data_IF_502195463068
#
_entry.id   IF_502195463068
#
_cell.length_a   1.000
_cell.length_b   1.000
_cell.length_c   1.000
_cell.angle_alpha   90.00
_cell.angle_beta   90.00
_cell.angle_gamma   90.00
#
_symmetry.space_group_name_H-M   'P 1'
#
loop_
_entity.id
_entity.type
_entity.pdbx_description
1 polymer ?
#
# COMPACT_ATOMS: atom_id res chain seq x y z
N UNK A 1 8.81 30.62 -16.67
CA UNK A 1 8.14 31.92 -16.90
C UNK A 1 8.41 32.55 -15.54
N UNK A 2 9.06 33.81 -15.76
CA UNK A 2 9.44 34.64 -14.59
C UNK A 2 7.76 35.26 -13.91
N UNK A 3 7.49 35.45 -12.81
CA UNK A 3 6.16 35.53 -12.20
C UNK A 3 5.81 37.24 -12.40
N UNK A 4 4.34 37.17 -13.18
CA UNK A 4 3.48 37.76 -13.56
C UNK A 4 4.40 39.42 -12.20
N UNK A 5 4.19 40.80 -12.35
CA UNK A 5 4.13 41.56 -11.27
C UNK A 5 3.20 41.61 -10.57
N UNK A 6 2.27 41.27 -10.78
CA UNK A 6 0.75 41.03 -9.84
C UNK A 6 1.12 40.13 -9.21
N UNK A 7 1.63 38.91 -9.07
CA UNK A 7 2.12 37.99 -8.55
C UNK A 7 3.18 38.17 -7.45
N UNK A 8 3.69 38.90 -7.63
CA UNK A 8 5.00 39.21 -6.84
C UNK A 8 4.74 40.64 -5.60
N UNK A 9 3.97 40.89 -6.08
CA UNK A 9 3.20 42.26 -5.40
C UNK A 9 2.19 41.63 -4.39
N UNK A 10 1.37 40.75 -4.83
CA UNK A 10 0.50 39.90 -3.81
C UNK A 10 1.54 38.85 -2.54
N UNK A 11 2.37 38.46 -2.76
CA UNK A 11 3.22 37.51 -2.22
C UNK A 11 3.90 38.37 -1.56
N UNK A 12 4.53 40.12 -1.51
CA UNK A 12 5.00 41.06 -1.04
C UNK A 12 4.24 41.25 0.28
N UNK A 13 2.91 41.49 -0.42
CA UNK A 13 1.64 41.51 0.59
C UNK A 13 1.45 40.73 1.62
N UNK A 14 1.01 39.16 1.25
CA UNK A 14 1.34 38.51 2.26
C UNK A 14 2.18 37.88 3.21
N UNK A 15 3.49 38.22 2.98
CA UNK A 15 4.82 38.11 3.75
C UNK A 15 4.64 39.00 4.97
N UNK A 16 4.49 40.84 4.19
CA UNK A 16 4.08 41.47 5.70
C UNK A 16 2.85 41.22 6.33
N UNK A 17 1.58 41.04 6.17
CA UNK A 17 0.77 41.01 7.11
C UNK A 17 1.46 39.50 7.89
N UNK A 18 1.89 38.71 7.89
CA UNK A 18 2.85 37.53 8.13
C UNK A 18 3.66 37.95 9.29
N UNK A 19 4.61 38.84 9.10
CA UNK A 19 5.51 39.91 9.51
C UNK A 19 4.86 40.26 10.65
N UNK A 20 3.44 40.87 10.52
CA UNK A 20 3.03 42.09 11.40
C UNK A 20 2.18 41.22 12.72
N UNK A 21 2.24 39.93 12.32
CA UNK A 21 1.48 38.62 13.72
C UNK A 21 2.27 39.22 14.97
N UNK A 22 1.52 39.79 16.02
CA UNK A 22 2.34 39.72 17.38
C UNK A 22 2.89 38.69 17.93
N UNK A 23 2.48 37.99 17.61
CA UNK A 23 2.86 36.32 18.66
C UNK A 23 3.86 35.39 17.01
N UNK A 24 3.78 36.11 16.02
CA UNK A 24 5.47 35.68 15.26
C UNK A 24 6.29 35.04 16.57
N UNK A 25 6.85 33.39 16.27
CA UNK A 25 8.37 32.98 17.07
C UNK A 25 9.05 33.58 16.17
N UNK A 26 10.70 34.58 17.07
CA UNK A 26 11.89 34.78 16.32
C UNK A 26 12.43 34.16 15.43
N UNK A 27 12.09 32.57 15.69
CA UNK A 27 12.91 32.06 14.64
C UNK A 27 12.14 31.66 13.22
N UNK A 28 10.93 31.93 13.01
CA UNK A 28 10.07 32.28 11.61
C UNK A 28 10.27 33.83 10.86
N UNK A 29 10.40 34.40 11.82
CA UNK A 29 11.06 35.65 11.36
C UNK A 29 11.61 36.11 10.11
N UNK A 30 12.75 35.59 10.93
CA UNK A 30 14.14 35.93 9.93
C UNK A 30 14.24 35.34 8.69
N UNK A 31 13.43 33.89 8.14
CA UNK A 31 13.28 33.46 7.12
C UNK A 31 12.42 34.14 6.17
N UNK A 32 11.21 35.12 6.79
CA UNK A 32 10.36 35.68 6.28
C UNK A 32 11.16 37.30 6.15
N UNK A 33 11.41 37.54 6.78
CA UNK A 33 12.40 38.82 6.61
C UNK A 33 13.15 39.13 5.05
N UNK A 34 13.92 37.98 5.25
CA UNK A 34 15.09 37.26 4.31
C UNK A 34 14.46 36.95 2.71
N UNK A 35 12.58 36.43 2.72
CA UNK A 35 11.95 36.29 1.71
C UNK A 35 11.37 37.41 1.03
N UNK A 36 10.91 38.58 2.00
CA UNK A 36 10.73 39.63 1.79
C UNK A 36 11.69 40.36 0.99
N UNK A 37 12.75 40.35 1.65
CA UNK A 37 14.22 41.41 1.37
C UNK A 37 14.75 40.95 -0.45
N UNK A 38 14.27 39.37 -0.45
CA UNK A 38 14.37 38.90 -1.71
C UNK A 38 13.48 39.24 -2.94
N UNK A 39 12.23 38.80 -2.33
CA UNK A 39 11.28 40.00 -3.35
C UNK A 39 11.36 41.43 -3.87
N UNK A 40 11.31 42.10 -2.83
CA UNK A 40 12.00 43.61 -3.01
C UNK A 40 13.31 43.86 -3.74
N UNK A 41 14.10 42.85 -3.84
CA UNK A 41 15.33 43.22 -4.77
C UNK A 41 15.67 42.41 -6.20
N UNK A 42 14.81 41.31 -6.24
CA UNK A 42 13.96 40.66 -7.56
C UNK A 42 15.67 39.60 -7.49
N UNK A 43 16.58 39.10 -6.71
CA UNK A 43 17.45 38.43 -6.83
C UNK A 43 16.98 37.08 -7.22
N UNK A 44 17.90 35.76 -7.78
CA UNK A 44 17.53 34.87 -8.18
C UNK A 44 17.91 33.70 -7.15
N UNK A 45 17.56 32.55 -7.42
CA UNK A 45 18.17 32.01 -6.36
C UNK A 45 19.28 31.33 -6.41
N UNK A 46 20.12 30.74 -5.38
CA UNK A 46 21.24 30.47 -5.63
C UNK A 46 21.17 28.63 -5.68
N UNK A 47 21.56 27.72 -6.63
CA UNK A 47 21.62 26.84 -6.43
C UNK A 47 22.43 25.64 -5.55
N UNK A 48 21.91 24.88 -4.41
CA UNK A 48 22.75 23.53 -3.99
C UNK A 48 23.29 22.51 -4.61
N UNK A 49 24.44 22.35 -5.48
CA UNK A 49 25.04 21.46 -5.54
C UNK A 49 24.46 20.21 -6.28
N UNK A 50 23.89 19.61 -7.19
CA UNK A 50 23.92 18.06 -7.84
C UNK A 50 25.02 18.05 -8.81
N UNK A 51 25.91 16.41 -8.31
CA UNK A 51 27.06 15.95 -9.23
C UNK A 51 26.34 15.51 -10.55
N UNK A 52 26.99 15.73 -11.67
CA UNK A 52 26.10 15.05 -12.33
C UNK A 52 26.55 14.05 -13.20
N UNK A 53 26.15 12.81 -13.97
CA UNK A 53 26.36 12.36 -15.26
C UNK A 53 25.48 11.94 -16.41
N UNK A 54 26.31 12.11 -17.13
CA UNK A 54 25.56 12.32 -18.71
C UNK A 54 24.93 11.38 -19.05
N UNK A 55 23.59 11.15 -20.04
CA UNK A 55 23.02 10.57 -20.90
C UNK A 55 23.65 11.16 -22.43
N UNK A 56 24.13 10.23 -23.28
CA UNK A 56 23.89 10.75 -24.93
C UNK A 56 23.17 9.70 -25.44
N UNK A 57 22.14 10.06 -25.96
CA UNK A 57 21.61 9.43 -26.81
C UNK A 57 21.56 8.56 -28.13
N UNK A 58 20.31 7.86 -28.48
CA UNK A 58 20.04 7.92 -30.40
C UNK A 58 19.32 7.25 -30.19
N UNK A 59 17.75 7.41 -30.91
CA UNK A 59 16.81 7.26 -31.46
C UNK A 59 17.15 6.05 -32.83
N UNK A 60 16.36 5.26 -32.84
CA UNK A 60 16.41 4.18 -34.03
C UNK A 60 14.86 3.35 -34.19
N UNK A 61 13.42 3.99 -34.81
CA UNK A 61 12.49 3.01 -35.49
C UNK A 61 12.84 1.54 -36.27
N UNK A 62 12.48 0.58 -35.54
CA UNK A 62 12.89 -0.69 -36.57
C UNK A 62 11.71 -1.46 -35.97
N UNK A 63 10.40 -2.09 -36.97
CA UNK A 63 9.81 -3.37 -36.25
C UNK A 63 10.31 -5.13 -36.49
N UNK A 64 10.07 -4.99 -35.27
CA UNK A 64 10.22 -6.83 -35.93
C UNK A 64 9.57 -7.50 -34.70
N UNK A 65 8.54 -8.58 -34.95
CA UNK A 65 8.21 -9.43 -34.96
C UNK A 65 9.44 -10.60 -34.24
N UNK A 66 9.40 -10.94 -32.96
CA UNK A 66 9.78 -12.16 -32.60
C UNK A 66 9.52 -12.33 -30.76
N UNK A 67 8.61 -13.18 -30.63
CA UNK A 67 8.18 -13.66 -29.30
C UNK A 67 9.15 -13.65 -28.63
N UNK A 68 9.38 -13.11 -27.53
CA UNK A 68 10.53 -13.33 -26.24
C UNK A 68 9.99 -14.23 -25.42
N UNK A 69 10.35 -15.23 -25.07
CA UNK A 69 10.30 -16.63 -23.83
C UNK A 69 11.09 -15.85 -22.47
N UNK A 70 10.93 -14.20 -21.94
CA UNK A 70 11.43 -14.37 -20.71
C UNK A 70 9.89 -13.95 -19.99
N UNK A 71 9.65 -14.19 -18.91
CA UNK A 71 8.34 -14.35 -18.17
C UNK A 71 8.18 -12.65 -17.60
N UNK A 72 8.32 -11.53 -18.18
CA UNK A 72 7.91 -10.45 -18.04
C UNK A 72 6.72 -10.38 -18.00
N UNK A 73 6.02 -10.71 -17.04
CA UNK A 73 4.02 -10.28 -16.73
C UNK A 73 3.56 -8.87 -16.97
N UNK A 74 4.15 -8.69 -18.41
CA UNK A 74 3.69 -7.60 -19.06
C UNK A 74 2.04 -7.05 -18.42
N UNK A 75 1.90 -6.15 -17.59
CA UNK A 75 0.32 -5.57 -16.57
C UNK A 75 -0.22 -5.15 -17.72
N UNK A 76 0.36 -4.36 -18.95
CA UNK A 76 -0.34 -3.47 -19.83
C UNK A 76 0.15 -3.94 -20.79
N UNK A 77 -0.88 -4.57 -22.25
CA UNK A 77 -0.51 -4.94 -23.26
C UNK A 77 -1.32 -3.98 -24.42
N UNK A 78 -0.20 -3.30 -25.49
CA UNK A 78 -0.06 -2.39 -26.11
C UNK A 78 -1.39 -1.42 -26.52
N UNK A 79 -2.36 -2.06 -26.00
CA UNK A 79 -3.69 -1.69 -26.39
C UNK A 79 -4.89 -1.69 -24.92
N UNK A 80 -4.27 -1.88 -23.98
CA UNK A 80 -4.92 -2.33 -22.77
C UNK A 80 -5.81 -0.69 -22.37
N UNK A 81 -7.16 -0.72 -23.04
CA UNK A 81 -7.76 0.67 -22.59
C UNK A 81 -8.96 -0.33 -21.75
N UNK A 82 -9.21 -0.88 -20.64
CA UNK A 82 -9.58 -1.05 -19.15
C UNK A 82 -10.56 -0.86 -19.20
N UNK A 83 -11.60 -0.87 -19.52
CA UNK A 83 -13.25 -0.05 -18.65
C UNK A 83 -12.94 0.43 -17.34
N UNK A 84 -12.50 -0.50 -16.70
CA UNK A 84 -12.60 -0.45 -15.12
C UNK A 84 -11.24 1.35 -14.75
N UNK A 85 -10.07 1.22 -15.41
CA UNK A 85 -9.26 2.10 -15.34
C UNK A 85 -9.85 3.14 -16.09
N UNK A 86 -10.61 3.16 -16.94
CA UNK A 86 -11.48 4.51 -17.74
C UNK A 86 -12.83 4.83 -16.33
N UNK A 87 -13.31 3.66 -16.52
CA UNK A 87 -14.37 4.28 -15.06
C UNK A 87 -13.64 4.82 -13.75
N UNK A 88 -12.68 4.62 -13.14
CA UNK A 88 -12.18 4.85 -12.55
C UNK A 88 -11.56 6.73 -12.74
N UNK A 89 -11.12 6.61 -13.58
CA UNK A 89 -10.64 7.84 -14.45
C UNK A 89 -12.39 8.83 -14.62
N UNK A 90 -13.24 8.42 -15.25
CA UNK A 90 -13.93 8.89 -15.28
C UNK A 90 -15.27 9.28 -14.21
N UNK A 91 -15.12 8.96 -12.87
CA UNK A 91 -15.01 9.66 -11.89
C UNK A 91 -14.63 11.08 -11.22
N UNK A 92 -13.76 11.37 -12.30
CA UNK A 92 -12.59 12.84 -11.92
C UNK A 92 -13.15 14.11 -12.36
N UNK A 93 -14.35 14.25 -12.01
CA UNK A 93 -15.16 15.32 -12.95
C UNK A 93 -15.38 16.11 -12.05
N UNK A 94 -14.29 17.27 -11.55
CA UNK A 94 -14.41 18.48 -10.67
C UNK A 94 -12.81 18.67 -10.85
N UNK A 95 -13.13 20.19 -11.47
CA UNK A 95 -11.75 20.76 -12.02
C UNK A 95 -10.57 21.93 -10.76
N UNK A 96 -9.61 21.74 -11.26
CA UNK A 96 -8.66 21.10 -11.72
C UNK A 96 -7.16 21.17 -10.99
N UNK A 97 -6.59 20.03 -11.18
CA UNK A 97 -4.65 20.33 -11.23
C UNK A 97 -3.78 19.72 -11.70
N UNK A 98 -4.39 18.73 -12.90
CA UNK A 98 -4.09 18.33 -13.73
C UNK A 98 -4.97 17.39 -14.84
N UNK A 99 -4.05 17.95 -16.51
CA UNK A 99 -4.88 16.97 -17.44
C UNK A 99 -5.68 15.70 -17.09
N UNK A 100 -6.84 15.13 -17.22
CA UNK A 100 -7.40 13.46 -16.92
C UNK A 100 -6.58 12.50 -17.95
N UNK A 101 -5.75 12.77 -18.63
CA UNK A 101 -4.83 12.08 -19.35
C UNK A 101 -3.10 11.67 -18.52
N UNK A 102 -3.19 12.41 -17.50
CA UNK A 102 -1.81 12.53 -16.52
C UNK A 102 -2.35 12.00 -15.89
N UNK A 103 -3.62 11.88 -14.91
CA UNK A 103 -3.89 10.52 -13.45
C UNK A 103 -3.73 9.42 -14.37
N UNK A 104 -4.55 9.38 -15.89
CA UNK A 104 -4.36 7.89 -16.57
C UNK A 104 -2.88 7.65 -16.49
N UNK A 105 -1.93 8.10 -16.88
CA UNK A 105 -0.51 7.91 -16.73
C UNK A 105 -0.05 7.28 -15.83
N UNK A 106 -0.37 8.40 -14.79
CA UNK A 106 -0.47 8.47 -13.08
C UNK A 106 -0.52 6.75 -12.61
N UNK A 107 -1.94 6.99 -12.65
CA UNK A 107 -2.30 5.35 -12.45
C UNK A 107 -1.86 3.90 -12.69
N UNK A 108 -1.19 4.31 -14.07
CA UNK A 108 -0.60 3.47 -15.18
C UNK A 108 0.19 2.97 -14.68
N UNK A 109 1.08 4.03 -14.37
CA UNK A 109 2.99 3.67 -13.54
C UNK A 109 2.84 3.14 -12.08
N UNK A 110 1.49 3.81 -11.16
CA UNK A 110 1.40 3.54 -10.05
C UNK A 110 1.17 1.93 -9.73
N UNK A 111 0.11 1.28 -11.07
CA UNK A 111 -0.02 0.19 -10.62
C UNK A 111 0.75 -0.82 -11.43
N UNK A 112 1.73 -0.82 -12.43
CA UNK A 112 2.73 -1.28 -12.93
C UNK A 112 3.86 -1.06 -11.72
N UNK A 113 4.43 -0.50 -11.34
CA UNK A 113 5.18 -0.31 -10.02
C UNK A 113 5.10 -1.27 -9.21
N UNK A 114 3.46 -1.32 -8.34
CA UNK A 114 3.37 -2.02 -7.44
C UNK A 114 3.11 -3.66 -7.95
N UNK A 115 2.65 -3.79 -9.34
CA UNK A 115 2.67 -5.03 -9.88
C UNK A 115 4.37 -6.08 -9.58
N UNK A 116 5.27 -5.11 -10.57
CA UNK A 116 6.45 -5.04 -10.26
C UNK A 116 7.58 -5.25 -9.42
N UNK A 117 7.21 -4.78 -8.37
CA UNK A 117 7.67 -4.86 -7.10
C UNK A 117 7.02 -6.35 -6.00
N UNK A 118 5.95 -6.56 -6.38
CA UNK A 118 5.26 -8.00 -5.16
C UNK A 118 4.72 -8.62 -6.00
N UNK A 119 4.84 -8.84 -7.69
CA UNK A 119 4.30 -10.36 -7.93
C UNK A 119 5.40 -11.19 -8.23
N UNK A 120 6.23 -11.15 -7.50
CA UNK A 120 7.70 -12.08 -7.11
C UNK A 120 7.70 -12.57 -5.72
N UNK A 121 7.90 -14.16 -5.67
CA UNK A 121 7.95 -13.83 -4.03
C UNK A 121 9.66 -14.14 -4.40
N UNK A 122 10.11 -13.62 -3.01
CA UNK A 122 11.83 -14.24 -3.02
C UNK A 122 11.59 -14.72 -1.91
N UNK A 123 11.97 -16.90 -2.02
CA UNK A 123 12.06 -17.44 -1.36
C UNK A 123 13.31 -17.92 -0.57
N UNK A 124 14.27 -17.11 -0.42
CA UNK A 124 15.75 -16.44 0.33
C UNK A 124 15.57 -17.55 1.59
N UNK A 125 16.07 -18.47 1.79
CA UNK A 125 15.78 -18.95 3.02
C UNK A 125 15.66 -20.40 2.88
N UNK A 126 14.83 -20.97 1.52
CA UNK A 126 14.23 -21.89 1.62
C UNK A 126 15.16 -22.99 0.94
N UNK A 127 15.35 -21.75 -0.37
CA UNK A 127 16.27 -22.58 -1.47
C UNK A 127 17.77 -21.24 -1.28
N UNK A 128 19.11 -21.81 -1.35
CA UNK A 128 19.96 -21.20 -1.68
C UNK A 128 20.57 -19.95 -2.98
N UNK A 129 19.59 -20.75 -3.94
CA UNK A 129 19.61 -19.17 -5.24
C UNK A 129 18.38 -18.43 -5.08
N UNK A 130 18.51 -17.14 -5.49
CA UNK A 130 17.46 -16.31 -5.54
C UNK A 130 17.36 -17.01 -7.35
N UNK A 131 15.47 -16.85 -6.77
CA UNK A 131 14.54 -17.60 -8.17
C UNK A 131 13.13 -16.49 -7.74
N UNK A 132 12.80 -15.35 -8.51
CA UNK A 132 11.67 -14.71 -8.40
C UNK A 132 10.66 -15.78 -9.00
N UNK A 133 9.75 -16.43 -7.97
CA UNK A 133 8.69 -17.22 -8.31
C UNK A 133 7.46 -16.51 -8.45
N UNK A 134 6.67 -16.31 -9.23
CA UNK A 134 5.22 -15.30 -9.64
C UNK A 134 4.36 -15.66 -8.51
N UNK A 135 4.60 -14.76 -7.36
CA UNK A 135 3.28 -15.12 -6.11
C UNK A 135 2.01 -16.06 -6.53
N UNK A 136 1.12 -15.56 -7.47
CA UNK A 136 0.18 -15.67 -7.60
C UNK A 136 0.34 -17.71 -8.10
N UNK A 137 1.14 -18.33 -8.41
CA UNK A 137 1.44 -19.81 -9.05
C UNK A 137 1.79 -20.39 -7.63
N UNK A 138 2.20 -19.72 -6.56
CA UNK A 138 2.78 -20.30 -4.99
C UNK A 138 2.10 -20.16 -4.08
N UNK A 139 1.50 -18.80 -4.27
CA UNK A 139 0.39 -18.09 -3.45
C UNK A 139 -0.81 -19.68 -2.91
N UNK A 140 -1.22 -19.42 -1.49
CA UNK A 140 -2.42 -20.75 -1.32
C UNK A 140 -3.42 -19.61 -0.22
N UNK A 141 -4.23 -19.82 -0.52
CA UNK A 141 -5.47 -19.23 0.49
C UNK A 141 -5.42 -19.15 1.70
N UNK A 142 -5.10 -17.87 2.76
CA UNK A 142 -4.62 -18.63 4.03
C UNK A 142 -6.19 -18.50 4.75
N UNK A 143 -6.26 -19.03 5.66
CA UNK A 143 -7.73 -19.78 6.83
C UNK A 143 -7.34 -18.68 7.64
N UNK A 144 -8.50 -17.57 8.11
CA UNK A 144 -8.48 -17.14 9.09
C UNK A 144 -9.55 -17.13 9.83
N UNK A 145 -9.05 -17.10 11.17
CA UNK A 145 -10.01 -17.39 12.59
C UNK A 145 -10.63 -15.72 12.57
N UNK A 146 -11.96 -15.48 12.71
CA UNK A 146 -12.50 -14.23 13.04
C UNK A 146 -12.25 -14.34 14.83
N UNK A 147 -12.37 -13.08 15.35
CA UNK A 147 -11.97 -13.42 16.94
C UNK A 147 -13.46 -12.90 17.08
N UNK A 148 -14.69 -13.09 17.72
CA UNK A 148 -15.65 -12.21 18.00
C UNK A 148 -15.38 -11.54 18.89
N UNK A 149 -15.84 -10.80 18.85
CA UNK A 149 -15.25 -9.66 19.65
C UNK A 149 -16.91 -9.51 20.81
N UNK A 150 -16.83 -10.42 22.50
CA UNK A 150 -17.61 -10.89 23.00
C UNK A 150 -17.62 -9.15 24.02
N UNK A 151 -18.74 -8.55 24.12
CA UNK A 151 -18.73 -7.33 24.83
C UNK A 151 -18.58 -8.05 26.36
N UNK A 152 -17.70 -7.32 26.67
CA UNK A 152 -17.52 -7.67 27.79
C UNK A 152 -15.68 -8.24 28.49
N UNK A 153 -15.35 -8.50 27.15
CA UNK A 153 -13.83 -9.23 27.44
C UNK A 153 -12.60 -8.01 27.22
N UNK A 154 -12.64 -6.72 27.65
CA UNK A 154 -12.19 -5.60 27.67
C UNK A 154 -10.85 -5.41 27.84
N UNK A 155 -10.17 -6.44 28.09
CA UNK A 155 -8.63 -6.56 28.35
C UNK A 155 -7.45 -7.55 27.64
N UNK A 156 -8.42 -8.63 26.93
CA UNK A 156 -7.86 -9.60 26.56
C UNK A 156 -7.60 -9.97 25.18
N UNK A 157 -8.56 -9.41 24.61
CA UNK A 157 -8.38 -9.28 22.97
C UNK A 157 -7.59 -10.75 22.03
N UNK A 158 -7.23 -10.50 21.16
CA UNK A 158 -6.93 -11.27 20.19
C UNK A 158 -5.40 -11.86 21.16
N UNK A 159 -5.00 -11.44 22.13
CA UNK A 159 -3.51 -12.06 23.01
C UNK A 159 -3.97 -13.21 24.10
N UNK A 160 -5.49 -12.68 24.75
CA UNK A 160 -6.26 -14.03 25.54
C UNK A 160 -6.58 -15.01 24.86
N UNK A 161 -7.29 -14.71 23.51
CA UNK A 161 -7.28 -15.81 22.38
C UNK A 161 -6.25 -16.39 21.97
N UNK A 162 -4.56 -16.07 21.77
CA UNK A 162 -3.75 -16.81 21.49
C UNK A 162 -3.03 -17.18 22.95
N UNK A 163 -3.58 -16.90 23.72
CA UNK A 163 -3.08 -17.51 25.28
C UNK A 163 -3.53 -19.00 25.82
N UNK A 164 -4.96 -18.69 25.04
CA UNK A 164 -5.48 -19.58 24.95
C UNK A 164 -5.72 -21.02 24.35
N UNK A 165 -5.53 -20.33 23.19
CA UNK A 165 -4.93 -21.72 21.82
C UNK A 165 -3.79 -22.46 22.07
N UNK A 166 -2.82 -21.41 22.52
CA UNK A 166 -1.56 -21.70 22.84
C UNK A 166 -1.57 -22.99 24.25
N UNK A 167 -2.47 -22.49 24.85
CA UNK A 167 -2.70 -23.39 26.22
C UNK A 167 -3.67 -24.93 25.80
N UNK A 168 -4.41 -25.14 24.92
CA UNK A 168 -5.39 -25.63 24.16
C UNK A 168 -4.20 -26.47 23.12
N UNK A 169 -3.69 -26.52 21.87
CA UNK A 169 -3.08 -26.76 21.28
C UNK A 169 -1.65 -27.94 21.80
N UNK A 170 -1.89 -28.26 23.17
CA UNK A 170 -1.02 -29.03 23.91
C UNK A 170 -2.27 -29.89 24.88
N UNK A 171 -3.34 -30.02 25.01
CA UNK A 171 -4.22 -30.48 25.02
C UNK A 171 -5.71 -31.06 24.50
N UNK A 172 -5.45 -32.20 23.99
CA UNK A 172 -6.53 -32.64 23.40
C UNK A 172 -7.79 -32.75 23.25
N UNK A 173 -8.62 -32.18 24.76
CA UNK A 173 -9.67 -32.18 25.45
C UNK A 173 -10.04 -31.06 25.80
N UNK A 174 -10.29 -30.11 25.54
CA UNK A 174 -10.88 -28.83 25.77
C UNK A 174 -11.76 -28.39 24.78
N UNK A 175 -12.95 -27.70 24.85
CA UNK A 175 -14.26 -27.36 23.54
C UNK A 175 -14.10 -26.16 23.66
N UNK A 176 -13.38 -25.32 23.49
CA UNK A 176 -13.47 -23.62 23.33
C UNK A 176 -14.70 -23.64 22.52
N UNK A 177 -15.55 -23.29 22.88
CA UNK A 177 -17.01 -22.73 22.71
C UNK A 177 -17.29 -21.57 22.59
N UNK A 178 -16.00 -20.43 22.27
CA UNK A 178 -16.16 -19.45 21.53
C UNK A 178 -16.47 -19.36 20.16
N UNK A 179 -17.05 -18.88 19.28
CA UNK A 179 -17.70 -19.04 17.78
C UNK A 179 -16.68 -18.39 16.76
N UNK A 180 -15.53 -19.56 16.67
CA UNK A 180 -14.22 -19.17 16.15
C UNK A 180 -14.52 -19.96 14.95
N UNK A 181 -15.54 -19.33 14.32
CA UNK A 181 -15.28 -20.61 12.12
C UNK A 181 -13.97 -19.97 11.70
N UNK A 182 -13.55 -21.11 11.17
CA UNK A 182 -12.83 -21.05 10.06
C UNK A 182 -13.38 -20.20 8.52
N UNK A 183 -12.56 -19.36 8.34
CA UNK A 183 -12.68 -18.36 7.40
C UNK A 183 -12.08 -18.43 6.33
N UNK A 184 -12.25 -18.30 4.66
CA UNK A 184 -11.66 -18.14 3.54
C UNK A 184 -11.19 -16.64 3.95
N UNK A 185 -9.65 -16.45 3.37
CA UNK A 185 -9.25 -15.18 2.89
C UNK A 185 -10.71 -14.14 2.07
N UNK A 186 -11.07 -14.35 1.02
CA UNK A 186 -11.92 -14.13 -0.13
C UNK A 186 -13.24 -13.74 1.00
N UNK A 187 -13.51 -14.52 1.75
CA UNK A 187 -14.82 -14.41 2.60
C UNK A 187 -14.65 -13.29 3.44
N UNK A 188 -13.56 -13.07 4.39
CA UNK A 188 -13.31 -12.31 4.99
C UNK A 188 -12.87 -10.83 4.51
N UNK A 189 -12.43 -10.82 3.39
CA UNK A 189 -12.36 -9.46 2.35
C UNK A 189 -13.12 -8.94 2.20
N UNK A 190 -14.70 -9.19 2.11
CA UNK A 190 -15.47 -8.81 2.43
C UNK A 190 -15.85 -7.42 3.14
N UNK A 191 -15.30 -7.71 4.29
CA UNK A 191 -15.70 -6.70 5.64
C UNK A 191 -14.90 -5.49 4.94
N UNK A 192 -15.37 -4.49 5.07
CA UNK A 192 -14.32 -2.81 4.72
C UNK A 192 -13.65 -2.46 6.13
N UNK A 193 -12.65 -3.20 6.59
CA UNK A 193 -12.15 -2.82 8.17
C UNK A 193 -11.40 -4.19 8.53
N UNK A 194 -10.40 -4.14 8.55
CA UNK A 194 -9.42 -5.41 8.70
C UNK A 194 -8.56 -5.78 9.41
N UNK A 195 -8.26 -6.17 10.67
CA UNK A 195 -6.99 -6.05 10.95
C UNK A 195 -6.61 -7.80 11.50
N UNK A 196 -5.55 -8.27 10.28
CA UNK A 196 -5.31 -9.71 10.33
C UNK A 196 -3.82 -9.88 11.41
N UNK A 197 -4.28 -10.58 12.61
CA UNK A 197 -3.19 -10.75 13.62
C UNK A 197 -2.54 -12.15 12.75
N UNK A 198 -1.76 -11.85 13.24
CA UNK A 198 -0.77 -13.47 13.23
C UNK A 198 1.05 -13.57 13.92
N UNK A 199 1.17 -14.74 13.76
CA UNK A 199 2.95 -15.36 14.41
C UNK A 199 3.59 -14.85 13.45
N UNK A 200 4.75 -14.36 13.45
CA UNK A 200 5.96 -14.53 12.46
C UNK A 200 5.84 -15.78 11.43
N UNK A 201 6.22 -15.12 10.31
CA UNK A 201 5.89 -16.71 9.51
C UNK A 201 4.89 -17.09 8.94
N UNK A 202 3.51 -16.43 9.53
CA UNK A 202 2.57 -16.98 8.96
C UNK A 202 2.04 -16.30 7.59
N UNK A 203 2.76 -15.70 7.04
CA UNK A 203 2.39 -15.09 5.50
C UNK A 203 1.42 -14.04 5.77
N UNK A 204 1.16 -13.36 6.62
CA UNK A 204 0.63 -11.91 6.50
C UNK A 204 0.78 -10.62 5.07
N UNK A 205 1.75 -10.15 5.22
CA UNK A 205 2.90 -9.63 4.06
C UNK A 205 2.54 -10.32 3.05
N UNK A 206 2.62 -11.60 3.10
CA UNK A 206 2.09 -12.59 1.46
C UNK A 206 1.00 -12.25 0.82
N UNK A 207 0.01 -12.58 1.74
CA UNK A 207 -1.73 -11.75 1.76
C UNK A 207 -1.72 -10.59 1.50
N UNK A 208 -1.51 -9.71 1.63
CA UNK A 208 -1.31 -8.15 1.21
C UNK A 208 -1.02 -7.99 0.12
N UNK A 209 0.64 -8.92 -0.53
CA UNK A 209 1.00 -8.90 -1.41
C UNK A 209 0.22 -9.25 -2.60
N UNK A 210 -0.54 -10.18 -2.17
CA UNK A 210 -1.41 -11.39 -3.25
C UNK A 210 -2.49 -10.53 -3.29
N UNK A 211 -3.16 -10.05 -2.67
CA UNK A 211 -4.47 -9.18 -2.54
C UNK A 211 -4.23 -7.71 -3.51
N UNK A 212 -2.94 -6.95 -3.54
CA UNK A 212 -2.52 -6.03 -4.27
C UNK A 212 -2.15 -6.13 -5.60
N UNK A 213 -1.69 -7.16 -6.12
CA UNK A 213 -1.00 -8.33 -7.23
C UNK A 213 -2.43 -8.24 -8.02
N UNK A 214 -3.15 -9.18 -7.31
CA UNK A 214 -4.31 -9.71 -8.07
C UNK A 214 -5.44 -8.44 -8.39
N UNK A 215 -5.53 -6.99 -7.80
CA UNK A 215 -6.20 -6.07 -7.86
C UNK A 215 -5.60 -5.31 -9.16
N UNK A 216 -3.98 -5.37 -8.97
CA UNK A 216 -3.80 -4.46 -10.32
C UNK A 216 -3.93 -5.72 -11.57
N UNK A 217 -4.39 -6.85 -11.66
CA UNK A 217 -4.57 -7.52 -12.71
C UNK A 217 -5.64 -7.45 -13.14
N UNK A 218 -7.14 -7.35 -11.97
CA UNK A 218 -8.00 -7.06 -12.24
C UNK A 218 -8.39 -5.85 -12.79
N UNK A 219 -8.08 -4.23 -12.24
CA UNK A 219 -7.65 -3.29 -13.06
C UNK A 219 -7.00 -3.26 -14.31
N UNK A 220 -6.00 -3.88 -14.64
CA UNK A 220 -5.43 -3.56 -15.92
C UNK A 220 -5.80 -4.12 -16.82
N UNK A 221 -6.82 -5.45 -16.52
CA UNK A 221 -7.11 -6.31 -18.10
C UNK A 221 -8.58 -6.51 -17.72
N UNK A 222 -9.51 -5.81 -17.01
CA UNK A 222 -10.75 -5.76 -16.88
C UNK A 222 -11.00 -7.14 -16.20
N UNK A 223 -10.40 -7.89 -15.32
CA UNK A 223 -10.76 -9.12 -15.28
C UNK A 223 -11.87 -9.54 -13.78
N UNK A 224 -13.05 -9.57 -14.38
CA UNK A 224 -14.11 -9.54 -13.26
C UNK A 224 -14.18 -10.61 -12.60
N UNK A 225 -14.11 -12.07 -13.11
CA UNK A 225 -14.04 -13.59 -12.74
C UNK A 225 -12.97 -13.37 -11.64
N UNK A 226 -11.39 -12.56 -11.64
CA UNK A 226 -10.84 -12.30 -10.72
C UNK A 226 -11.08 -11.76 -9.16
N UNK A 227 -11.82 -10.52 -10.00
CA UNK A 227 -12.55 -9.56 -8.57
C UNK A 227 -13.79 -10.75 -7.91
N UNK A 228 -14.47 -11.67 -8.90
CA UNK A 228 -15.19 -12.15 -7.96
C UNK A 228 -14.67 -13.51 -7.47
N UNK A 229 -13.60 -13.86 -7.58
CA UNK A 229 -12.88 -14.87 -6.55
C UNK A 229 -12.12 -13.68 -5.77
N UNK A 230 -12.28 -12.81 -5.46
CA UNK A 230 -12.00 -12.44 -4.46
C UNK A 230 -12.47 -12.28 -3.57
N UNK A 231 -14.02 -12.01 -3.79
CA UNK A 231 -15.36 -11.88 -2.92
C UNK A 231 -15.34 -10.66 -2.78
N UNK A 232 -14.93 -9.38 -3.54
CA UNK A 232 -14.93 -8.06 -3.83
C UNK A 232 -15.78 -7.46 -4.73
N UNK A 233 -16.54 -8.66 -5.75
CA UNK A 233 -17.56 -7.83 -6.58
C UNK A 233 -18.07 -7.46 -5.90
N UNK A 234 -19.22 -7.98 -5.30
CA UNK A 234 -20.49 -7.86 -4.84
C UNK A 234 -20.37 -6.57 -4.15
N UNK A 235 -19.60 -6.51 -3.19
CA UNK A 235 -19.65 -5.39 -1.89
C UNK A 235 -18.81 -3.94 -2.78
N UNK A 236 -18.36 -4.04 -3.68
CA UNK A 236 -17.65 -3.21 -4.31
C UNK A 236 -18.51 -2.37 -5.54
N UNK A 237 -19.72 -2.88 -5.44
CA UNK A 237 -20.87 -2.93 -6.35
C UNK A 237 -20.25 -2.52 -8.08
N UNK A 238 -19.19 -3.66 -8.24
CA UNK A 238 -18.78 -4.03 -9.36
C UNK A 238 -17.48 -3.27 -9.88
N UNK A 239 -17.20 -2.30 -9.20
CA UNK A 239 -16.02 -1.01 -9.29
C UNK A 239 -14.93 -1.52 -8.24
N UNK A 240 -13.38 -2.11 -8.49
CA UNK A 240 -12.84 -2.94 -8.32
C UNK A 240 -11.68 -1.69 -7.59
N UNK A 241 -11.19 -1.60 -6.21
CA UNK A 241 -10.75 -0.75 -5.44
C UNK A 241 -9.16 -0.89 -6.03
N UNK A 242 -8.45 0.38 -6.35
CA UNK A 242 -7.18 0.38 -6.28
C UNK A 242 -6.55 -0.19 -4.98
N UNK A 243 -5.32 -0.78 -4.87
CA UNK A 243 -4.84 -1.23 -4.14
C UNK A 243 -3.78 0.11 -3.75
N UNK A 244 -3.75 0.21 -2.24
CA UNK A 244 -2.89 1.21 -2.04
C UNK A 244 -2.03 0.63 -0.64
N UNK A 245 -0.86 0.05 -1.30
CA UNK A 245 0.12 -0.71 0.13
C UNK A 245 0.78 0.04 0.53
N UNK A 246 1.32 0.25 1.60
CA UNK A 246 2.77 0.87 2.57
C UNK A 246 2.83 0.09 3.41
N UNK A 247 3.73 -0.22 3.90
CA UNK A 247 4.50 -0.37 4.54
C UNK A 247 4.95 -0.03 5.65
N UNK A 248 4.20 0.07 7.29
CA UNK A 248 3.74 0.64 8.22
C UNK A 248 5.11 1.22 9.03
N UNK A 249 6.10 0.21 9.16
CA UNK A 249 7.65 1.08 9.05
C UNK A 249 8.27 2.23 8.39
N UNK A 250 7.32 2.55 7.06
CA UNK A 250 8.06 3.89 6.41
C UNK A 250 7.04 4.78 7.03
N UNK A 251 5.75 4.62 7.54
CA UNK A 251 5.38 5.34 7.95
C UNK A 251 5.92 5.90 9.42
N UNK A 252 6.17 5.07 10.06
CA UNK A 252 6.51 4.98 11.19
C UNK A 252 8.33 5.84 11.58
N UNK A 253 9.26 5.40 10.61
CA UNK A 253 10.25 6.23 10.08
C UNK A 253 9.99 8.17 9.28
N UNK A 254 8.68 8.19 8.55
CA UNK A 254 8.21 9.44 8.43
C UNK A 254 7.89 9.93 9.49
N UNK A 255 7.29 9.82 10.37
CA UNK A 255 6.64 10.41 11.53
C UNK A 255 7.91 10.08 12.30
N UNK A 256 8.75 9.96 12.25
CA UNK A 256 9.90 10.04 13.42
C UNK A 256 10.93 11.09 12.93
N UNK A 257 10.86 11.39 11.49
CA UNK A 257 11.81 12.64 10.61
C UNK A 257 11.02 13.98 10.61
N UNK A 258 9.87 13.61 10.90
CA UNK A 258 9.12 14.75 10.76
C UNK A 258 8.67 15.50 12.03
N UNK A 259 9.12 16.55 11.88
CA UNK A 259 9.07 17.41 12.87
C UNK A 259 7.79 17.80 13.27
N UNK A 260 6.88 17.97 12.41
CA UNK A 260 5.68 18.34 12.15
C UNK A 260 4.32 17.31 13.08
N UNK A 261 4.81 16.34 13.68
CA UNK A 261 4.22 15.05 14.64
C UNK A 261 3.54 16.01 15.44
N UNK A 262 4.12 17.05 16.12
CA UNK A 262 3.41 18.00 17.62
C UNK A 262 2.59 18.64 17.39
N UNK A 263 2.41 19.33 15.99
CA UNK A 263 2.11 20.75 15.49
C UNK A 263 0.39 20.10 14.41
N UNK A 264 0.59 18.82 13.79
CA UNK A 264 -0.52 18.27 12.65
C UNK A 264 -1.54 17.44 13.63
N UNK A 265 -1.20 17.15 14.79
CA UNK A 265 -1.91 15.93 15.51
C UNK A 265 -2.49 14.36 14.32
N UNK A 266 -2.72 13.44 14.82
CA UNK A 266 -3.08 12.41 14.14
C UNK A 266 -4.20 12.69 13.24
N UNK A 267 -3.48 12.64 12.20
CA UNK A 267 -4.51 13.34 10.65
C UNK A 267 -4.34 12.41 9.06
N UNK A 268 -5.33 12.24 8.58
CA UNK A 268 -5.12 11.36 7.22
C UNK A 268 -4.35 11.89 6.12
N UNK A 269 -3.79 13.65 6.21
CA UNK A 269 -2.58 14.13 5.59
C UNK A 269 -1.31 13.39 5.68
N UNK A 270 -1.10 13.06 6.76
CA UNK A 270 0.37 11.94 7.57
C UNK A 270 0.38 11.19 6.33
N UNK A 271 -0.80 10.74 6.46
CA UNK A 271 -0.47 9.31 5.80
C UNK A 271 -0.10 9.63 4.03
N UNK A 272 -1.21 10.32 3.69
CA UNK A 272 -0.64 10.79 1.96
C UNK A 272 0.48 11.45 1.92
N UNK A 273 1.02 12.08 2.84
CA UNK A 273 2.25 12.69 2.72
C UNK A 273 3.24 11.41 2.46
N UNK A 274 3.28 10.57 3.40
CA UNK A 274 3.87 9.58 3.47
C UNK A 274 3.84 8.38 2.39
N UNK A 275 2.59 8.38 1.71
CA UNK A 275 1.94 7.28 0.68
C UNK A 275 3.12 8.20 -0.86
N UNK A 276 2.67 9.78 -0.98
CA UNK A 276 3.81 10.93 -1.99
C UNK A 276 5.57 10.22 -1.73
N UNK A 277 6.19 10.48 -0.25
CA UNK A 277 7.24 10.10 -0.12
C UNK A 277 7.81 8.58 -0.26
N UNK A 278 7.07 7.83 -0.34
CA UNK A 278 7.47 5.99 -0.91
C UNK A 278 7.34 6.05 -2.20
N UNK A 279 6.53 6.70 -2.87
CA UNK A 279 6.33 6.79 -4.11
C UNK A 279 6.73 7.51 -4.92
N UNK A 280 7.32 8.64 -4.34
CA UNK A 280 8.60 9.62 -4.80
C UNK A 280 8.28 10.12 -6.49
N UNK A 281 9.31 8.55 -6.95
CA UNK A 281 10.23 8.32 -8.30
C UNK A 281 8.91 7.93 -9.05
N UNK A 282 7.62 8.13 -8.96
CA UNK A 282 6.56 7.75 -9.87
C UNK A 282 5.76 8.72 -10.27
N UNK A 283 6.27 9.78 -10.10
CA UNK A 283 5.33 11.13 -10.67
C UNK A 283 4.25 11.34 -10.72
N UNK A 284 3.63 10.81 -9.07
CA UNK A 284 2.05 11.21 -9.22
C UNK A 284 1.25 12.65 -8.88
N UNK A 285 0.33 12.82 -9.10
CA UNK A 285 -0.06 14.22 -8.64
C UNK A 285 -0.57 14.51 -7.16
N UNK A 286 -0.33 15.65 -7.09
CA UNK A 286 -0.18 16.10 -5.51
C UNK A 286 -1.58 15.18 -4.78
N UNK A 287 -2.29 15.61 -5.48
CA UNK A 287 -3.83 15.26 -4.76
C UNK A 287 -4.11 13.37 -5.44
N UNK A 288 -3.35 12.68 -5.99
CA UNK A 288 -3.72 11.48 -6.70
C UNK A 288 -4.32 10.18 -5.58
N UNK A 289 -3.78 9.91 -4.23
CA UNK A 289 -4.17 9.06 -3.21
C UNK A 289 -5.04 10.01 -3.00
N UNK A 290 -6.03 11.11 -2.11
CA UNK A 290 -6.70 12.17 -2.27
C UNK A 290 -8.24 11.64 -2.99
N UNK A 291 -7.86 11.55 -4.35
CA UNK A 291 -8.75 11.62 -5.05
C UNK A 291 -9.15 10.24 -5.12
N UNK A 292 -8.47 9.42 -5.32
CA UNK A 292 -9.15 7.89 -5.33
C UNK A 292 -9.59 7.85 -3.83
N UNK A 293 -9.07 8.06 -2.86
CA UNK A 293 -9.86 8.16 -1.39
C UNK A 293 -11.05 8.33 -1.48
N UNK A 294 -11.78 10.10 -2.06
CA UNK A 294 -12.54 10.56 -2.46
C UNK A 294 -13.92 10.12 -2.86
N UNK A 295 -13.40 9.38 -4.24
CA UNK A 295 -14.23 8.11 -5.27
C UNK A 295 -14.80 7.15 -3.95
N UNK A 296 -14.01 6.86 -3.29
CA UNK A 296 -14.41 5.27 -2.10
C UNK A 296 -13.79 4.86 -3.09
N UNK A 297 -12.64 4.57 -3.33
CA UNK A 297 -12.23 3.52 -4.54
C UNK A 297 -10.97 2.87 -3.96
N UNK A 298 -10.32 3.36 -2.58
CA UNK A 298 -9.38 2.88 -1.76
C UNK A 298 -9.13 1.57 -1.43
N UNK A 299 -8.54 0.46 -1.63
CA UNK A 299 -8.36 -0.38 -0.03
C UNK A 299 -6.93 -0.54 0.25
N UNK A 300 -6.79 0.11 1.55
CA UNK A 300 -5.44 0.14 1.82
C UNK A 300 -4.58 -0.93 2.28
N UNK A 301 -3.96 -1.43 1.60
CA UNK A 301 -3.01 -2.85 2.50
C UNK A 301 -1.83 -2.36 3.40
N UNK A 302 -2.19 -2.01 4.32
CA UNK A 302 -1.04 -1.09 5.69
C UNK A 302 -0.01 -2.62 6.47
N UNK A 303 1.03 -2.74 5.93
CA UNK A 303 1.85 -3.86 6.65
C UNK A 303 2.56 -3.77 7.39
N UNK A 304 2.73 -4.17 8.38
CA UNK A 304 3.47 -4.69 9.62
C UNK A 304 3.27 -3.50 11.04
N UNK A 305 2.29 -3.82 11.58
CA UNK A 305 2.24 -2.50 12.53
C UNK A 305 3.78 -2.73 13.27
N UNK A 306 3.90 -3.88 13.55
CA UNK A 306 4.77 -4.45 14.64
C UNK A 306 6.29 -4.36 14.20
N UNK A 307 6.40 -3.73 12.67
CA UNK A 307 7.51 -3.11 12.46
C UNK A 307 7.86 -1.76 12.89
N UNK A 308 7.00 -1.00 13.55
CA UNK A 308 7.02 0.21 13.98
C UNK A 308 7.49 0.07 15.59
N UNK A 309 8.69 0.48 15.41
CA UNK A 309 9.40 0.63 16.84
C UNK A 309 8.73 0.54 18.27
N UNK A 310 8.24 1.79 18.17
CA UNK A 310 8.27 2.37 19.54
C UNK A 310 6.62 2.46 19.63
N UNK A 311 6.16 2.17 20.69
CA UNK A 311 4.42 1.73 21.15
C UNK A 311 3.94 3.22 21.00
N UNK A 312 4.29 4.25 21.59
CA UNK A 312 3.31 5.49 21.16
C UNK A 312 3.23 5.92 20.10
N UNK A 313 4.48 5.33 19.12
CA UNK A 313 4.23 5.85 17.25
C UNK A 313 3.18 4.62 16.71
N UNK A 314 3.07 3.45 17.63
CA UNK A 314 1.65 2.43 17.07
C UNK A 314 0.68 2.80 17.63
N UNK A 315 0.44 3.83 18.66
CA UNK A 315 -0.61 4.26 18.95
C UNK A 315 -1.16 5.60 18.23
N UNK A 316 -0.07 6.00 17.64
CA UNK A 316 -0.26 7.60 16.97
C UNK A 316 -0.78 7.01 15.48
N UNK A 317 0.06 6.16 14.95
CA UNK A 317 -0.09 5.30 13.65
C UNK A 317 -1.90 4.83 13.51
N UNK A 318 -2.24 3.88 14.80
CA UNK A 318 -3.59 3.87 14.99
C UNK A 318 -4.35 5.16 15.00
N UNK A 319 -3.72 5.88 15.13
CA UNK A 319 -5.02 7.61 15.61
C UNK A 319 -5.46 7.81 14.47
N UNK A 320 -3.98 7.75 13.20
CA UNK A 320 -4.20 8.26 11.53
C UNK A 320 -4.88 7.28 11.39
N UNK A 321 -4.89 6.44 11.34
CA UNK A 321 -6.11 5.33 10.77
C UNK A 321 -7.37 5.52 11.39
N UNK A 322 -7.52 5.76 12.59
CA UNK A 322 -9.05 5.67 13.19
C UNK A 322 -9.61 7.29 12.02
N UNK A 323 -8.52 8.36 12.30
CA UNK A 323 -8.96 9.64 11.54
C UNK A 323 -9.37 9.45 10.18
N UNK A 324 -8.43 8.54 9.26
CA UNK A 324 -8.31 8.26 7.97
C UNK A 324 -10.22 7.66 6.99
N UNK A 325 -10.20 6.36 8.63
CA UNK A 325 -11.71 6.02 8.16
C UNK A 325 -12.80 6.57 8.91
N UNK A 326 -12.12 7.69 9.48
CA UNK A 326 -13.23 8.88 9.71
C UNK A 326 -13.76 9.69 8.72
N UNK A 327 -12.83 10.23 7.92
CA UNK A 327 -12.97 11.02 6.78
C UNK A 327 -13.11 10.24 5.51
N UNK A 328 -12.86 9.07 5.29
CA UNK A 328 -13.15 8.28 4.02
C UNK A 328 -13.85 7.03 3.95
N UNK A 329 -15.20 6.85 4.68
CA UNK A 329 -15.82 5.33 5.18
C UNK A 329 -15.91 5.05 4.21
N UNK A 330 -16.17 4.81 2.65
CA UNK A 330 -16.52 4.19 1.81
C UNK A 330 -15.09 3.31 1.56
N UNK A 331 -13.74 3.74 1.54
CA UNK A 331 -12.94 2.93 1.71
C UNK A 331 -12.47 2.04 2.25
N UNK A 332 -11.82 0.84 1.73
CA UNK A 332 -11.68 -0.41 2.47
C UNK A 332 -10.04 -0.39 3.09
N UNK A 333 -10.03 -0.99 3.90
CA UNK A 333 -8.93 -0.72 5.58
C UNK A 333 -8.55 -2.49 5.79
N UNK A 334 -7.14 -2.87 5.48
CA UNK A 334 -6.49 -4.14 5.77
C UNK A 334 -5.61 -3.94 6.01
N UNK A 335 -5.19 -4.26 7.81
CA UNK A 335 -3.93 -3.29 8.47
C UNK A 335 -3.18 -4.92 9.34
N UNK A 336 -2.43 -5.23 9.16
CA UNK A 336 -1.57 -6.49 9.83
C UNK A 336 -0.22 -6.51 10.82
N UNK A 337 -0.41 -6.82 11.93
CA UNK A 337 0.39 -6.88 13.01
C UNK A 337 0.31 -8.16 13.62
N UNK A 338 1.84 -8.36 14.51
CA UNK A 338 1.75 -8.98 15.23
C UNK A 338 1.18 -8.95 16.41
N UNK A 339 0.43 -10.05 17.08
CA UNK A 339 0.03 -9.97 18.51
C UNK A 339 -0.15 -9.03 19.59
N UNK A 340 1.39 -9.16 20.02
CA UNK A 340 2.26 -7.96 21.23
C UNK A 340 2.23 -6.89 20.64
N UNK A 341 2.31 -6.21 19.19
CA UNK A 341 2.48 -4.79 19.12
C UNK A 341 0.90 -3.99 18.92
N UNK A 342 -0.30 -5.14 18.97
CA UNK A 342 -1.31 -4.75 18.65
C UNK A 342 -2.33 -4.52 20.16
N UNK A 343 -2.31 -4.42 20.63
CA UNK A 343 -2.55 -4.11 22.39
C UNK A 343 -3.04 -2.83 22.56
N UNK A 344 -4.00 -2.69 23.90
CA UNK A 344 -4.07 -1.42 24.28
C UNK A 344 -4.93 -0.32 23.22
N UNK A 345 -4.27 0.92 23.56
CA UNK A 345 -4.49 2.21 22.36
C UNK A 345 -4.27 1.66 20.73
N UNK A 346 -2.69 0.92 20.76
CA UNK A 346 -2.95 0.58 19.37
C UNK A 346 -3.72 -0.35 19.01
N UNK A 347 -4.88 -0.90 19.15
CA UNK A 347 -5.90 -1.62 18.57
C UNK A 347 -6.67 -0.83 18.13
N UNK A 348 -7.18 -1.02 16.61
CA UNK A 348 -8.20 0.41 16.25
C UNK A 348 -9.40 0.52 16.39
N UNK A 349 -9.71 -0.62 17.00
CA UNK A 349 -11.46 -0.63 17.42
C UNK A 349 -12.28 0.16 16.31
N UNK A 350 -13.25 0.53 16.42
CA UNK A 350 -14.17 1.45 15.18
C UNK A 350 -14.43 0.63 14.13
N UNK A 351 -14.94 -0.34 14.27
CA UNK A 351 -15.74 -1.42 13.64
C UNK A 351 -14.80 -2.16 12.41
N UNK A 352 -13.53 -2.30 13.29
CA UNK A 352 -12.13 -3.39 12.73
C UNK A 352 -12.16 -4.82 12.87
N UNK A 353 -13.36 -5.31 11.95
CA UNK A 353 -12.41 -6.96 12.39
C UNK A 353 -11.48 -7.34 12.57
N UNK A 354 -11.43 -7.99 13.27
CA UNK A 354 -9.91 -8.50 14.10
C UNK A 354 -9.96 -9.84 13.84
N UNK A 355 -9.40 -10.71 13.04
CA UNK A 355 -8.91 -11.88 12.46
C UNK A 355 -7.32 -12.61 12.95
N UNK A 356 -7.28 -13.89 13.17
CA UNK A 356 -6.30 -14.54 13.81
C UNK A 356 -6.01 -15.46 12.21
N UNK A 357 -4.41 -15.58 11.25
CA UNK A 357 -3.92 -16.12 10.72
C UNK A 357 -3.80 -17.75 11.54
N UNK A 358 -4.27 -18.38 10.61
CA UNK A 358 -4.06 -20.09 11.04
C UNK A 358 -2.41 -20.17 10.44
N UNK A 359 -1.96 -21.65 11.02
CA UNK A 359 -1.29 -22.36 10.27
C UNK A 359 -2.44 -23.16 9.26
N UNK A 360 -1.05 -23.35 8.04
CA UNK A 360 -1.48 -24.22 6.90
C UNK A 360 -2.07 -25.63 7.64
N UNK A 361 -3.13 -26.08 7.22
CA UNK A 361 -3.16 -27.26 7.01
C UNK A 361 -2.17 -28.53 6.69
N UNK A 362 -2.03 -29.72 6.77
CA UNK A 362 -1.22 -30.54 5.79
C UNK A 362 -1.60 -30.32 4.14
N UNK A 363 -3.11 -30.28 3.71
CA UNK A 363 -3.29 -30.57 2.70
C UNK A 363 -3.21 -28.82 2.06
N UNK A 364 -3.12 -27.98 3.05
CA UNK A 364 -2.44 -26.59 2.22
C UNK A 364 -1.33 -26.64 1.82
N UNK A 365 -0.75 -27.24 3.22
CA UNK A 365 1.49 -27.32 2.84
C UNK A 365 1.62 -28.07 1.85
N UNK A 366 0.85 -29.39 1.55
CA UNK A 366 0.75 -30.38 0.13
C UNK A 366 0.55 -29.34 -0.99
N UNK A 367 -0.71 -28.58 -1.17
CA UNK A 367 -0.69 -27.67 -2.03
C UNK A 367 0.26 -26.66 -2.35
N UNK A 368 0.82 -26.01 -1.57
CA UNK A 368 1.84 -25.11 -1.49
C UNK A 368 2.98 -26.13 -2.37
N UNK A 369 3.57 -27.32 -1.64
CA UNK A 369 4.87 -27.85 -2.05
C UNK A 369 4.54 -28.16 -3.65
N UNK A 370 3.42 -28.59 -3.70
CA UNK A 370 2.99 -28.82 -5.25
C UNK A 370 2.96 -27.71 -5.90
N UNK A 371 2.39 -26.89 -5.73
CA UNK A 371 2.54 -25.42 -6.47
C UNK A 371 4.12 -25.05 -6.93
N UNK A 372 4.98 -25.11 -5.96
CA UNK A 372 6.44 -24.72 -5.84
C UNK A 372 7.07 -25.58 -6.69
N UNK A 373 7.17 -26.51 -6.56
CA UNK A 373 7.72 -27.76 -7.00
C UNK A 373 7.51 -27.59 -8.82
N UNK A 374 6.21 -27.18 -9.26
CA UNK A 374 5.49 -26.97 -10.45
C UNK A 374 5.96 -25.57 -10.92
N UNK A 375 6.22 -24.69 -10.15
CA UNK A 375 6.86 -23.08 -10.21
C UNK A 375 8.58 -23.39 -10.54
N UNK A 376 8.97 -24.04 -9.68
CA UNK A 376 10.49 -24.08 -10.10
C UNK A 376 10.87 -24.87 -10.81
N UNK A 377 10.03 -26.12 -11.64
CA UNK A 377 10.30 -26.96 -12.70
C UNK A 377 10.16 -26.42 -14.22
N UNK A 378 9.30 -25.19 -14.08
CA UNK A 378 9.12 -24.27 -15.27
C UNK A 378 10.13 -23.50 -15.43
N UNK A 379 10.33 -22.87 -14.27
CA UNK A 379 11.42 -21.78 -14.37
C UNK A 379 13.14 -22.49 -14.88
N UNK A 380 13.19 -23.94 -13.97
CA UNK A 380 14.35 -24.77 -14.44
C UNK A 380 14.14 -25.06 -15.97
N UNK A 381 13.34 -25.14 -16.38
CA UNK A 381 13.15 -25.90 -18.00
C UNK A 381 13.30 -25.01 -19.19
N UNK A 382 12.33 -23.76 -18.76
CA UNK A 382 12.90 -22.33 -19.43
C UNK A 382 14.15 -22.35 -19.70
N UNK A 383 15.23 -22.61 -19.00
CA UNK A 383 16.82 -22.07 -18.68
C UNK A 383 17.32 -23.32 -19.57
N UNK A 384 16.87 -24.38 -20.17
CA UNK A 384 17.39 -25.60 -20.75
C UNK A 384 17.00 -25.13 -22.58
N UNK A 385 15.62 -25.10 -22.55
CA UNK A 385 15.38 -24.80 -23.71
C UNK A 385 16.10 -23.27 -24.70
N UNK A 386 16.67 -22.58 -23.64
CA UNK A 386 17.39 -21.55 -24.37
C UNK A 386 19.20 -22.00 -24.49
N UNK A 387 19.61 -22.83 -23.94
CA UNK A 387 20.70 -23.18 -24.38
C UNK A 387 20.94 -24.66 -25.16
N UNK A 388 19.69 -25.19 -25.72
CA UNK A 388 19.74 -25.79 -26.58
C UNK A 388 19.43 -25.11 -28.08
N UNK A 389 19.27 -23.97 -28.71
CA UNK A 389 18.91 -23.21 -29.68
C UNK A 389 20.63 -22.51 -30.07
N UNK A 390 21.78 -22.40 -29.42
CA UNK A 390 23.27 -22.00 -30.19
C UNK A 390 23.82 -23.00 -29.90
N UNK A 391 23.53 -24.39 -30.51
CA UNK A 391 24.30 -25.39 -31.01
C UNK A 391 24.44 -25.83 -32.31
#
# INVERSE_FOLDING_TARGET
MPPSPDDVARQIAELEATLALPNLPDVARRPLEEELARLRTGLPEQPTRSHDQQVGGNATVGAAVAGDVRGDMTLFTGEARGNYIAEVIHLYQQAPAAPQADYDAALRRYLKHLYTTHAAIDLRGIDQRQMDMPLREVYISLTVREVAAAEGVLRGGVRAFMEKVRQVIGREDAPLEAHVQAVEWTTILRQPRLAVIGLPGSGKTTLLHYTAVRLCEVLARDDRACLDELGLAEVTQQHPPVPLLLPLRELGAFLGESRGRELAGANAKLLFDCLHNYYRDLDLPPDFFQRICAAGRAIFLLDGLDEVPHTDDRIFVSAIMRSLVTRYPDCRYVLTSRPKAYEGDARLGQGFRECTVDDLSAAQQQRFITNWSRSLHRLKGGCRSLCRRTA
#
